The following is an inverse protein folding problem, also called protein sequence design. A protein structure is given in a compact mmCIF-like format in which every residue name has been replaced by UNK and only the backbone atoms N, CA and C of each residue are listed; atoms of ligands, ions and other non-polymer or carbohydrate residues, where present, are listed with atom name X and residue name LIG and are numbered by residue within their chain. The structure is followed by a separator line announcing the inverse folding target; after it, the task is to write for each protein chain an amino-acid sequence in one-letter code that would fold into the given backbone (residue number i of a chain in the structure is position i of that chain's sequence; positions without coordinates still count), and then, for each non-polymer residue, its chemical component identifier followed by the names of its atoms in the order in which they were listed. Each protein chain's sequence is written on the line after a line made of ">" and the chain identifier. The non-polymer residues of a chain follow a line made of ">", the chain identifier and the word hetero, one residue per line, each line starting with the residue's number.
data_IF_167441616931
#
_entry.id   IF_167441616931
#
_cell.length_a   1.000
_cell.length_b   1.000
_cell.length_c   1.000
_cell.angle_alpha   90.00
_cell.angle_beta   90.00
_cell.angle_gamma   90.00
#
_symmetry.space_group_name_H-M   'P 1'
#
loop_
_entity.id
_entity.type
_entity.pdbx_description
1 polymer ?
#
# COMPACT_ATOMS: atom_id res chain seq x y z
N UNK A 1 -13.20 14.66 -7.13
CA UNK A 1 -13.00 13.34 -8.07
C UNK A 1 -11.14 13.85 -8.83
N UNK A 2 -11.40 15.19 -9.07
CA UNK A 2 -9.55 15.59 -9.42
C UNK A 2 -8.42 15.74 -8.14
N UNK A 3 -9.21 15.93 -7.23
CA UNK A 3 -7.92 15.74 -6.21
C UNK A 3 -7.71 14.83 -5.88
N UNK A 4 -8.92 13.67 -5.67
CA UNK A 4 -8.26 12.57 -5.41
C UNK A 4 -7.22 11.59 -6.37
N UNK A 5 -7.63 11.85 -7.53
CA UNK A 5 -6.66 11.37 -8.75
C UNK A 5 -5.53 12.68 -8.74
N UNK A 6 -5.20 13.48 -8.58
CA UNK A 6 -3.96 14.07 -8.35
C UNK A 6 -3.34 13.43 -7.45
N UNK A 7 -3.71 13.46 -5.61
CA UNK A 7 -2.92 12.59 -4.40
C UNK A 7 -2.72 10.86 -5.15
N UNK A 8 -3.72 10.57 -5.51
CA UNK A 8 -3.26 8.86 -5.86
C UNK A 8 -2.51 8.53 -6.72
N UNK A 9 -3.17 8.76 -8.28
CA UNK A 9 -2.04 8.08 -9.24
C UNK A 9 -1.26 9.10 -9.79
N UNK A 10 -0.85 10.63 -9.48
CA UNK A 10 -0.16 11.29 -9.89
C UNK A 10 0.97 11.68 -8.72
N UNK A 11 0.33 11.69 -7.76
CA UNK A 11 1.26 12.11 -6.59
C UNK A 11 1.95 10.53 -6.18
N UNK A 12 1.19 10.42 -5.00
CA UNK A 12 1.63 8.77 -4.31
C UNK A 12 1.97 7.81 -5.13
N UNK A 13 1.21 7.45 -6.58
CA UNK A 13 1.69 6.50 -6.81
C UNK A 13 2.86 5.88 -7.18
N UNK A 14 3.81 7.55 -8.29
CA UNK A 14 4.25 7.53 -8.47
C UNK A 14 5.69 7.13 -7.55
N UNK A 15 5.73 8.14 -6.96
CA UNK A 15 6.27 8.28 -5.35
C UNK A 15 6.64 7.25 -4.65
N UNK A 16 5.38 6.49 -4.44
CA UNK A 16 5.88 4.87 -3.76
C UNK A 16 6.86 3.78 -4.76
N UNK A 17 6.30 4.09 -5.98
CA UNK A 17 6.68 3.22 -6.85
C UNK A 17 8.42 3.70 -7.39
N UNK A 18 8.82 4.86 -7.67
CA UNK A 18 10.32 5.14 -7.16
C UNK A 18 10.82 4.72 -5.63
N UNK A 19 10.15 5.05 -4.37
CA UNK A 19 10.56 4.76 -3.27
C UNK A 19 11.18 2.97 -2.95
N UNK A 20 9.99 2.25 -3.33
CA UNK A 20 10.28 0.82 -3.80
C UNK A 20 11.50 0.42 -4.48
N UNK A 21 11.59 0.79 -5.25
CA UNK A 21 13.19 0.82 -6.19
C UNK A 21 14.27 0.87 -5.61
N UNK A 22 14.33 2.66 -5.28
CA UNK A 22 15.48 2.79 -4.12
C UNK A 22 15.74 2.15 -3.21
N UNK A 23 14.35 1.37 -2.54
CA UNK A 23 14.52 0.52 -1.23
C UNK A 23 15.43 -0.80 -1.80
N UNK A 24 14.93 -1.41 -2.88
CA UNK A 24 16.07 -2.44 -3.50
C UNK A 24 16.82 -2.20 -3.39
N UNK A 25 17.31 -1.20 -4.59
CA UNK A 25 19.04 -0.65 -4.52
C UNK A 25 19.46 -0.59 -3.58
N UNK A 26 19.09 -0.25 -2.47
CA UNK A 26 20.08 0.21 -1.18
C UNK A 26 19.65 -0.67 -0.01
N UNK A 27 18.16 -2.02 0.34
CA UNK A 27 18.22 -1.56 1.18
C UNK A 27 19.32 -3.41 1.30
N UNK A 28 19.51 -3.89 2.81
CA UNK A 28 20.18 -5.29 3.24
C UNK A 28 19.03 -5.95 3.52
N UNK A 29 19.79 -7.29 4.32
CA UNK A 29 18.78 -8.64 5.10
C UNK A 29 18.26 -7.93 5.97
N UNK A 30 18.71 -7.21 7.05
CA UNK A 30 17.63 -7.04 8.19
C UNK A 30 16.21 -6.18 7.72
N UNK A 31 16.38 -5.34 6.65
CA UNK A 31 15.63 -4.57 6.02
C UNK A 31 14.47 -5.51 5.19
N UNK A 32 14.99 -6.72 4.46
CA UNK A 32 13.97 -7.46 3.87
C UNK A 32 13.70 -8.63 4.70
N UNK A 33 14.09 -8.87 5.91
CA UNK A 33 13.70 -9.80 7.19
C UNK A 33 12.64 -8.85 7.76
N UNK A 34 12.52 -7.44 7.79
CA UNK A 34 11.90 -6.67 8.57
C UNK A 34 10.52 -6.87 7.40
N UNK A 35 10.41 -6.49 6.09
CA UNK A 35 8.91 -6.70 5.17
C UNK A 35 8.82 -7.82 5.21
N UNK A 36 9.36 -9.21 5.28
CA UNK A 36 8.97 -10.16 5.66
C UNK A 36 7.89 -10.63 6.95
N UNK A 37 8.56 -10.05 7.81
CA UNK A 37 7.48 -10.09 9.24
C UNK A 37 6.31 -9.09 9.56
N UNK A 38 6.59 -8.16 8.55
CA UNK A 38 5.20 -7.01 8.27
C UNK A 38 4.45 -8.04 7.20
N UNK A 39 5.07 -8.37 6.45
CA UNK A 39 4.23 -9.43 5.47
C UNK A 39 3.30 -10.61 5.80
N UNK A 40 3.85 -11.28 6.76
CA UNK A 40 3.22 -12.17 7.92
C UNK A 40 2.30 -11.84 8.60
N UNK A 41 2.40 -10.64 9.49
CA UNK A 41 1.43 -10.01 10.42
C UNK A 41 0.14 -9.74 9.50
N UNK A 42 0.18 -8.65 8.19
CA UNK A 42 -0.85 -8.28 7.24
C UNK A 42 -1.63 -10.05 7.11
N UNK A 43 -1.16 -10.47 6.47
CA UNK A 43 -1.68 -11.67 6.21
C UNK A 43 -2.33 -12.68 7.00
N UNK A 44 -1.84 -12.52 8.14
CA UNK A 44 -3.26 -13.31 9.13
C UNK A 44 -4.35 -12.74 9.66
N UNK A 45 -4.85 -11.76 9.27
CA UNK A 45 -6.37 -10.76 9.31
C UNK A 45 -7.04 -11.29 7.90
N UNK A 46 -7.44 -12.91 8.43
CA UNK A 46 -8.43 -13.46 6.95
C UNK A 46 -9.40 -12.66 6.31
N UNK A 47 -9.48 -13.04 5.02
CA UNK A 47 -11.00 -12.87 4.71
C UNK A 47 -12.69 -12.54 5.36
N UNK A 48 -12.19 -14.00 5.94
CA UNK A 48 -13.33 -14.67 6.82
C UNK A 48 -13.67 -14.00 7.91
N UNK A 49 -12.99 -13.08 8.17
CA UNK A 49 -12.82 -11.97 9.55
C UNK A 49 -13.44 -10.97 9.26
N UNK A 50 -13.65 -10.09 7.96
CA UNK A 50 -14.20 -9.32 7.49
C UNK A 50 -15.03 -8.65 8.64
N UNK A 51 -15.01 -7.60 9.25
CA UNK A 51 -15.54 -6.76 10.24
C UNK A 51 -15.37 -5.36 10.55
N UNK A 52 -16.01 -4.47 10.84
CA UNK A 52 -15.60 -3.47 11.45
C UNK A 52 -14.86 -3.26 12.33
N UNK A 53 -14.45 -4.15 13.68
CA UNK A 53 -13.62 -4.32 14.04
C UNK A 53 -12.03 -4.25 13.60
N UNK A 54 -11.83 -5.56 12.23
CA UNK A 54 -10.42 -5.21 11.34
C UNK A 54 -10.49 -3.98 11.03
N UNK A 55 -10.90 -2.89 10.95
CA UNK A 55 -10.68 -2.18 9.98
C UNK A 55 -9.45 -1.39 10.29
N UNK A 56 -9.29 -0.89 12.22
CA UNK A 56 -8.03 -0.36 12.11
C UNK A 56 -7.20 -1.39 12.71
N UNK A 57 -7.23 -2.51 12.87
CA UNK A 57 -6.08 -3.59 12.92
C UNK A 57 -5.47 -4.02 11.21
N UNK A 58 -6.32 -3.64 10.53
CA UNK A 58 -6.25 -4.21 8.98
C UNK A 58 -4.96 -2.99 8.61
N UNK A 59 -5.58 -1.96 8.84
CA UNK A 59 -4.73 -0.33 8.34
C UNK A 59 -3.65 -0.17 9.10
N UNK A 60 -3.73 -0.44 10.34
CA UNK A 60 -2.34 -0.41 11.08
C UNK A 60 -1.26 -1.07 10.63
N UNK A 61 -1.67 -2.63 10.16
CA UNK A 61 -0.97 -3.79 9.53
C UNK A 61 -0.21 -3.17 8.25
N UNK A 62 -1.79 -2.90 7.42
CA UNK A 62 -1.16 -1.96 5.99
C UNK A 62 -0.15 -0.79 5.89
N UNK A 63 -0.23 0.15 7.16
CA UNK A 63 0.85 1.14 6.73
C UNK A 63 1.75 0.51 7.48
N UNK A 64 2.16 -0.38 8.36
CA UNK A 64 3.50 -0.96 8.93
C UNK A 64 3.91 -1.82 7.63
N UNK A 65 3.24 -2.20 6.81
CA UNK A 65 4.01 -3.20 5.94
C UNK A 65 4.63 -1.96 5.13
N UNK A 66 3.90 -1.32 4.40
CA UNK A 66 3.95 0.18 3.14
C UNK A 66 5.32 0.28 3.98
N UNK A 67 5.31 0.78 5.08
CA UNK A 67 6.84 1.40 5.61
C UNK A 67 7.84 1.10 5.72
N UNK A 68 7.63 -0.55 5.92
CA UNK A 68 9.25 -1.35 5.81
C UNK A 68 9.37 -1.54 4.61
N UNK A 69 8.55 -1.86 3.39
CA UNK A 69 8.96 -1.57 2.19
C UNK A 69 10.14 -0.42 1.77
N UNK A 70 9.34 0.56 2.13
CA UNK A 70 10.05 2.10 1.63
C UNK A 70 11.10 2.36 2.54
N UNK A 71 11.46 2.09 3.60
CA UNK A 71 12.66 2.57 4.71
C UNK A 71 13.39 2.03 4.13
N UNK A 72 13.92 1.09 3.36
CA UNK A 72 15.32 0.68 2.33
C UNK A 72 15.68 1.73 2.00
N UNK A 73 15.28 2.62 1.10
CA UNK A 73 15.05 3.72 0.72
C UNK A 73 16.34 4.64 1.13
N UNK A 74 16.34 4.64 2.35
CA UNK A 74 17.77 5.26 3.47
C UNK A 74 17.47 6.57 3.19
N UNK A 75 16.14 7.48 2.45
CA UNK A 75 16.02 8.72 2.29
C UNK A 75 15.23 9.28 3.45
N UNK A 76 15.81 9.98 4.39
CA UNK A 76 14.85 11.32 4.93
C UNK A 76 13.92 11.79 4.97
N UNK A 77 14.42 12.66 4.00
CA UNK A 77 13.52 14.06 3.14
C UNK A 77 12.42 12.69 1.88
N UNK A 78 12.79 11.79 1.48
CA UNK A 78 11.84 11.52 0.85
C UNK A 78 10.83 10.51 1.55
N UNK A 79 10.84 10.09 3.01
CA UNK A 79 10.31 9.43 3.83
C UNK A 79 9.17 10.72 4.25
N UNK A 80 9.37 12.01 4.27
CA UNK A 80 9.35 12.63 5.05
C UNK A 80 7.70 13.26 3.96
N UNK A 81 8.56 13.50 2.60
CA UNK A 81 7.45 13.99 1.51
C UNK A 81 6.22 12.55 1.42
N UNK A 82 7.05 11.48 1.93
CA UNK A 82 5.99 10.50 1.35
C UNK A 82 4.47 10.79 2.21
N UNK A 83 5.40 11.01 3.84
CA UNK A 83 4.78 11.17 4.84
C UNK A 83 3.07 12.20 4.78
N UNK A 84 3.83 12.91 4.11
CA UNK A 84 2.73 14.24 3.64
C UNK A 84 1.90 13.82 2.62
N UNK A 85 2.15 13.65 1.52
CA UNK A 85 1.22 12.36 0.85
C UNK A 85 0.16 11.52 1.58
N UNK A 86 0.36 11.01 2.67
CA UNK A 86 0.12 9.96 2.91
C UNK A 86 -1.09 10.81 4.24
N UNK A 87 -0.68 12.03 4.62
CA UNK A 87 -1.78 12.70 5.34
C UNK A 87 -2.73 13.39 4.21
N UNK A 88 -2.35 13.93 3.45
CA UNK A 88 -3.66 14.03 2.32
C UNK A 88 -4.44 13.40 2.03
N UNK A 89 -3.77 12.33 1.88
CA UNK A 89 -5.04 10.89 1.43
C UNK A 89 -5.72 10.31 2.96
N UNK A 90 -5.51 10.70 4.08
CA UNK A 90 -6.14 10.33 4.81
C UNK A 90 -7.53 10.81 4.91
N UNK A 91 -8.30 11.45 4.61
CA UNK A 91 -9.75 12.01 4.14
C UNK A 91 -10.16 10.79 3.52
N UNK A 92 -9.33 10.02 2.46
CA UNK A 92 -10.24 9.01 1.75
C UNK A 92 -9.91 7.74 2.06
N UNK A 93 -9.06 7.89 3.24
CA UNK A 93 -8.99 6.45 3.46
C UNK A 93 -10.27 5.48 4.34
N UNK A 94 -10.84 6.72 4.78
CA UNK A 94 -11.68 5.42 5.53
C UNK A 94 -13.00 5.27 4.29
N UNK A 95 -13.40 5.34 3.31
CA UNK A 95 -13.97 4.92 2.50
C UNK A 95 -13.21 3.55 1.79
N UNK A 96 -11.65 3.71 1.54
CA UNK A 96 -10.63 2.68 0.77
C UNK A 96 -11.16 1.55 1.68
N UNK A 97 -10.86 2.10 3.20
CA UNK A 97 -10.70 0.87 4.45
C UNK A 97 -12.12 0.16 4.11
N UNK A 98 -13.67 0.73 4.02
CA UNK A 98 -14.86 -0.05 4.16
C UNK A 98 -14.99 -0.94 3.02
N UNK A 99 -14.29 -0.18 1.52
CA UNK A 99 -14.67 -0.73 0.42
C UNK A 99 -13.86 -1.84 0.12
N UNK A 100 -12.75 -2.03 0.89
CA UNK A 100 -11.76 -3.01 0.73
C UNK A 100 -12.02 -4.16 1.51
N UNK A 101 -12.21 -3.80 3.28
CA UNK A 101 -12.00 -4.74 4.08
C UNK A 101 -13.43 -5.45 4.61
N UNK A 102 -14.50 -4.85 4.01
CA UNK A 102 -15.33 -5.27 4.41
C UNK A 102 -16.11 -6.05 3.16
N UNK A 103 -15.22 -6.57 2.11
CA UNK A 103 -15.32 -6.87 0.77
C UNK A 103 -14.72 -8.36 0.72
N UNK A 104 -15.17 -9.50 1.43
CA UNK A 104 -14.07 -10.30 0.88
C UNK A 104 -12.95 -10.62 -0.16
N UNK A 105 -13.71 -10.13 -1.60
CA UNK A 105 -13.16 -10.37 -3.17
C UNK A 105 -12.01 -9.55 -2.98
N UNK A 106 -12.25 -8.39 -2.84
CA UNK A 106 -11.60 -6.91 -2.51
C UNK A 106 -10.31 -7.23 -1.29
N UNK A 107 -10.49 -7.93 -0.52
CA UNK A 107 -9.68 -7.89 0.78
C UNK A 107 -8.40 -9.37 0.33
N UNK A 108 -9.23 -10.32 -0.29
CA UNK A 108 -8.51 -11.34 -0.50
C UNK A 108 -7.44 -11.18 -2.05
N UNK A 109 -8.02 -10.24 -2.91
CA UNK A 109 -7.08 -9.52 -4.13
C UNK A 109 -5.98 -8.96 -3.73
N UNK A 110 -6.10 -8.25 -2.79
CA UNK A 110 -5.06 -7.14 -1.88
C UNK A 110 -4.39 -8.01 -1.06
N UNK A 111 -4.50 -9.10 -0.52
CA UNK A 111 -3.41 -10.32 0.07
C UNK A 111 -2.62 -10.59 -1.12
N UNK A 112 -3.36 -10.77 -2.34
CA UNK A 112 -2.26 -11.46 -3.64
C UNK A 112 -2.12 -10.45 -4.13
N UNK A 113 -2.02 -9.32 -3.66
CA UNK A 113 -0.87 -8.09 -4.64
C UNK A 113 -0.11 -7.94 -3.68
N UNK A 114 -0.27 -8.19 -2.39
CA UNK A 114 0.96 -8.02 -1.39
C UNK A 114 1.84 -9.00 -1.23
N UNK A 115 1.40 -10.16 -1.26
CA UNK A 115 2.21 -11.12 -1.53
C UNK A 115 3.21 -11.31 -2.87
N UNK A 116 2.32 -11.02 -3.74
CA UNK A 116 3.28 -10.88 -5.52
C UNK A 116 4.44 -9.42 -5.05
N UNK A 117 3.58 -8.64 -4.55
CA UNK A 117 4.71 -7.78 -3.99
C UNK A 117 6.22 -7.92 -3.48
N UNK A 118 5.81 -8.98 -2.07
CA UNK A 118 6.99 -9.38 -1.36
C UNK A 118 7.81 -9.83 -2.09
N UNK A 119 7.51 -11.02 -3.39
CA UNK A 119 8.44 -11.76 -3.92
C UNK A 119 8.97 -10.91 -4.64
N UNK A 120 8.78 -10.09 -5.42
CA UNK A 120 8.94 -9.31 -6.20
C UNK A 120 10.05 -8.59 -5.51
N UNK A 121 10.03 -7.50 -4.64
CA UNK A 121 10.86 -6.74 -3.46
C UNK A 121 12.29 -7.96 -2.95
N UNK A 122 11.82 -9.46 -2.53
CA UNK A 122 12.88 -10.32 -2.09
C UNK A 122 13.52 -10.94 -3.21
N UNK A 123 13.07 -10.99 -4.73
CA UNK A 123 14.06 -11.20 -5.55
C UNK A 123 14.84 -10.17 -6.45
N UNK A 124 14.77 -9.03 -5.79
CA UNK A 124 15.27 -7.29 -6.12
C UNK A 124 14.99 -7.03 -6.98
N UNK A 125 13.72 -7.49 -8.26
CA UNK A 125 13.43 -7.25 -9.00
C UNK A 125 12.63 -5.78 -9.12
N UNK A 126 13.54 -4.62 -8.48
CA UNK A 126 13.52 -3.63 -8.89
C UNK A 126 12.19 -2.79 -9.90
N UNK A 127 12.46 -2.72 -11.06
CA UNK A 127 11.30 -2.43 -12.19
C UNK A 127 10.02 -3.01 -11.83
N UNK A 128 9.89 -4.67 -11.72
CA UNK A 128 8.52 -5.03 -11.54
C UNK A 128 8.20 -4.63 -10.75
N UNK A 129 8.90 -4.62 -9.13
CA UNK A 129 8.17 -4.18 -7.66
C UNK A 129 7.79 -2.75 -7.97
N UNK A 130 8.12 -1.88 -8.51
CA UNK A 130 8.23 -0.42 -9.10
C UNK A 130 6.47 -0.43 -9.29
N UNK A 131 6.30 -1.56 -10.53
CA UNK A 131 5.23 -1.13 -11.59
C UNK A 131 4.11 -1.85 -10.72
N UNK A 132 4.38 -3.11 -9.96
CA UNK A 132 3.56 -3.84 -8.78
C UNK A 132 3.05 -3.00 -7.94
N UNK A 133 3.78 -1.69 -7.26
CA UNK A 133 3.30 -0.54 -6.52
C UNK A 133 2.74 0.44 -6.69
N UNK A 134 3.03 0.71 -8.42
CA UNK A 134 1.96 1.71 -9.12
C UNK A 134 0.58 1.44 -9.14
N UNK A 135 0.77 0.14 -9.42
CA UNK A 135 -0.22 -0.69 -10.18
C UNK A 135 -1.54 -1.11 -8.90
N UNK A 136 -1.07 -1.22 -7.21
CA UNK A 136 -1.86 -1.48 -6.39
C UNK A 136 -2.17 0.16 -5.55
N UNK A 137 -1.42 1.02 -5.73
CA UNK A 137 -1.93 2.22 -5.60
C UNK A 137 -3.46 2.90 -6.25
N UNK A 138 -2.97 2.34 -7.87
CA UNK A 138 -3.72 2.93 -8.70
C UNK A 138 -5.35 1.80 -8.71
N UNK A 139 -5.38 0.79 -8.48
CA UNK A 139 -6.95 -0.10 -7.75
C UNK A 139 -7.82 0.75 -6.75
N UNK A 140 -6.90 0.93 -5.74
CA UNK A 140 -7.27 1.86 -4.41
C UNK A 140 -7.80 3.09 -4.85
N UNK A 141 -7.37 3.77 -5.87
CA UNK A 141 -8.07 5.23 -6.10
C UNK A 141 -9.10 5.12 -7.32
N UNK A 142 -9.28 3.93 -8.34
CA UNK A 142 -9.97 3.42 -8.92
C UNK A 142 -11.37 3.28 -8.05
N UNK A 143 -11.09 2.46 -7.15
CA UNK A 143 -12.44 1.85 -5.86
C UNK A 143 -12.53 3.36 -5.28
N UNK A 144 -11.98 4.35 -4.30
CA UNK A 144 -12.65 4.92 -3.70
C UNK A 144 -13.11 6.14 -5.48
N UNK A 145 -13.38 6.05 -6.23
CA UNK A 145 -13.46 7.02 -7.45
C UNK A 145 -14.87 6.42 -7.61
N UNK A 146 -15.38 5.12 -7.88
CA UNK A 146 -16.39 4.61 -8.20
C UNK A 146 -17.46 4.49 -7.06
N UNK A 147 -17.01 4.41 -5.50
CA UNK A 147 -18.11 4.80 -4.45
C UNK A 147 -18.51 6.34 -4.34
N UNK A 148 -17.29 7.21 -4.82
CA UNK A 148 -17.53 8.88 -4.91
C UNK A 148 -18.54 9.01 -5.99
N UNK A 149 -18.91 8.22 -6.94
CA UNK A 149 -19.76 8.30 -8.31
C UNK A 149 -21.12 7.66 -8.06
N UNK A 150 -21.04 6.65 -7.15
CA UNK A 150 -22.16 5.86 -6.48
C UNK A 150 -22.68 6.41 -5.63
N UNK A 151 -22.64 7.33 -5.09
CA UNK A 151 -23.36 8.89 -4.00
C UNK A 151 -23.84 9.87 -4.26
N UNK A 152 -23.59 10.20 -5.46
CA UNK A 152 -23.65 11.57 -6.33
C UNK A 152 -24.91 11.67 -7.17
#
# INVERSE_FOLDING_TARGET
>A
EAELLDIFDDARANMEAMLVRLAIERGDDAWEAEILARAHMLSKLEASDASEHMLDEWDQRHQAFHSAIVAGCGSHYLLQMRERLFDLAARYRFIWLRETVLSVEMLEDKHIQHHTLTEAILAREAARASELMRQHLLTASELMRQHLLSIC
#
